data_IF_628308445919
#
_entry.id   IF_628308445919
#
_cell.length_a   1.000
_cell.length_b   1.000
_cell.length_c   1.000
_cell.angle_alpha   90.00
_cell.angle_beta   90.00
_cell.angle_gamma   90.00
#
_symmetry.space_group_name_H-M   'P 1'
#
loop_
_entity.id
_entity.type
_entity.pdbx_description
1 polymer ?
#
# COMPACT_ATOMS: atom_id res chain seq x y z
N UNK A 1 18.33 1.43 3.43
CA UNK A 1 18.17 1.59 4.70
C UNK A 1 18.24 -0.12 5.39
N UNK A 2 18.40 -0.29 6.40
CA UNK A 2 18.57 -1.47 7.09
C UNK A 2 18.58 -1.42 8.79
N UNK A 3 17.48 -2.15 9.53
CA UNK A 3 17.12 -1.91 10.36
C UNK A 3 16.90 -3.64 11.22
N UNK A 4 16.45 -3.30 12.87
CA UNK A 4 17.07 -3.78 14.21
C UNK A 4 15.78 -3.71 14.87
N UNK A 5 14.98 -4.80 15.14
CA UNK A 5 13.64 -4.22 15.59
C UNK A 5 13.46 -5.42 16.73
N UNK A 6 14.05 -5.86 17.90
CA UNK A 6 13.90 -6.32 18.94
C UNK A 6 12.10 -6.87 19.49
N UNK A 7 11.71 -7.93 19.37
CA UNK A 7 10.04 -7.78 20.02
C UNK A 7 9.92 -8.36 21.39
N UNK A 8 9.16 -8.27 22.24
CA UNK A 8 8.99 -8.99 23.32
C UNK A 8 7.30 -8.79 23.35
N UNK A 9 7.12 -9.97 23.57
CA UNK A 9 5.72 -10.52 24.04
C UNK A 9 5.25 -11.26 25.43
N UNK A 10 4.46 -10.65 25.91
CA UNK A 10 3.67 -11.47 27.73
C UNK A 10 2.14 -11.30 27.32
N UNK A 11 1.93 -13.07 27.55
CA UNK A 11 0.62 -13.12 28.23
C UNK A 11 0.76 -13.18 29.48
N UNK A 12 -0.16 -11.87 30.27
CA UNK A 12 -0.24 -12.24 31.33
C UNK A 12 -1.41 -12.92 32.13
N UNK A 13 -2.36 -13.22 31.34
CA UNK A 13 -3.44 -14.47 31.47
C UNK A 13 -3.80 -15.12 30.23
N UNK A 14 -4.50 -15.60 30.17
CA UNK A 14 -5.24 -16.39 28.84
C UNK A 14 -6.31 -14.91 28.45
N UNK A 15 -6.23 -14.04 28.61
CA UNK A 15 -7.40 -12.94 28.39
C UNK A 15 -6.59 -11.50 28.38
N UNK A 16 -5.02 -11.03 28.92
CA UNK A 16 -4.36 -10.05 28.59
C UNK A 16 -3.16 -10.67 28.06
N UNK A 17 -3.01 -10.02 26.59
CA UNK A 17 -1.72 -10.03 25.87
C UNK A 17 -1.12 -8.45 26.28
N UNK A 18 0.13 -8.28 26.42
CA UNK A 18 1.04 -7.04 26.10
C UNK A 18 2.07 -7.71 25.25
N UNK A 19 2.46 -6.13 24.25
CA UNK A 19 3.82 -6.49 23.63
C UNK A 19 4.21 -5.13 23.60
N UNK A 20 5.65 -4.97 23.29
CA UNK A 20 6.76 -4.05 23.20
C UNK A 20 7.34 -3.96 21.59
N UNK A 21 8.10 -3.49 20.79
CA UNK A 21 9.20 -3.43 19.89
C UNK A 21 9.62 -2.37 20.32
N UNK A 22 11.40 -2.15 20.06
CA UNK A 22 11.63 -1.16 19.58
C UNK A 22 12.56 -0.95 18.64
N UNK A 23 12.99 0.38 17.40
CA UNK A 23 13.97 -0.33 16.66
C UNK A 23 14.97 0.82 16.12
N UNK A 24 15.96 0.49 15.58
CA UNK A 24 17.03 1.31 15.05
C UNK A 24 17.23 0.77 13.52
N UNK A 25 17.50 1.69 12.86
CA UNK A 25 17.59 1.67 11.54
C UNK A 25 18.57 2.92 11.02
N UNK A 26 19.45 2.74 9.60
CA UNK A 26 20.19 3.58 9.11
C UNK A 26 19.92 3.26 7.84
N UNK A 27 20.12 4.16 6.69
CA UNK A 27 19.88 4.12 5.23
C UNK A 27 20.11 5.37 4.57
N UNK A 28 19.75 5.23 3.40
CA UNK A 28 19.99 6.87 2.38
C UNK A 28 18.78 6.89 2.20
N UNK A 29 18.04 7.82 1.96
CA UNK A 29 16.81 8.32 1.31
C UNK A 29 17.14 9.44 0.11
N UNK A 30 16.30 9.18 -1.24
CA UNK A 30 16.84 9.56 -2.33
C UNK A 30 15.52 10.56 -3.22
N UNK A 31 15.93 11.74 -3.24
CA UNK A 31 15.03 12.84 -3.50
C UNK A 31 15.05 13.31 -4.97
N UNK A 32 14.04 12.58 -5.73
CA UNK A 32 14.45 13.50 -7.22
C UNK A 32 13.38 14.52 -7.74
N UNK A 33 14.28 15.44 -7.10
CA UNK A 33 13.54 16.38 -7.75
C UNK A 33 13.80 17.41 -9.40
N UNK A 34 13.04 17.16 -9.92
CA UNK A 34 13.00 17.70 -11.42
C UNK A 34 13.84 18.98 -11.76
N UNK A 35 13.74 20.06 -10.62
CA UNK A 35 14.56 20.77 -10.85
C UNK A 35 16.41 21.28 -10.72
N UNK A 36 16.65 20.11 -9.17
CA UNK A 36 17.43 19.66 -8.60
C UNK A 36 18.27 18.66 -9.46
N UNK A 37 17.84 17.71 -9.38
CA UNK A 37 18.10 16.01 -9.66
C UNK A 37 17.83 15.53 -8.55
N UNK A 38 18.56 14.49 -9.08
CA UNK A 38 18.56 13.06 -8.02
C UNK A 38 19.79 13.66 -7.10
N UNK A 39 19.05 13.56 -5.89
CA UNK A 39 20.28 14.10 -4.48
C UNK A 39 19.46 12.70 -3.61
N UNK A 40 20.78 12.19 -2.80
CA UNK A 40 20.47 11.21 -1.67
C UNK A 40 21.37 11.75 -0.39
N UNK A 41 20.83 11.52 0.56
CA UNK A 41 21.00 11.78 1.89
C UNK A 41 21.18 10.43 2.70
N UNK A 42 21.87 10.83 4.00
CA UNK A 42 21.81 9.27 4.74
C UNK A 42 20.59 9.48 6.12
N UNK A 43 19.81 8.83 6.08
CA UNK A 43 19.13 8.41 6.99
C UNK A 43 19.11 8.05 8.02
N UNK A 44 18.87 8.09 9.45
CA UNK A 44 18.98 7.30 10.15
C UNK A 44 17.24 7.09 11.50
N UNK A 45 16.77 6.35 11.71
CA UNK A 45 15.65 5.97 12.21
C UNK A 45 15.66 5.21 13.79
N UNK A 46 14.59 5.89 14.25
CA UNK A 46 14.42 5.34 15.79
C UNK A 46 12.88 4.72 16.19
N UNK A 47 12.37 4.05 16.33
CA UNK A 47 11.16 3.80 17.05
C UNK A 47 11.03 3.43 18.36
N UNK A 48 9.83 3.01 19.02
CA UNK A 48 9.15 2.45 19.76
C UNK A 48 7.68 2.13 19.68
N UNK A 49 7.30 1.17 19.68
CA UNK A 49 5.87 0.77 20.29
C UNK A 49 5.58 -0.11 21.09
N UNK A 50 3.97 0.16 21.33
CA UNK A 50 3.71 -1.06 22.89
C UNK A 50 2.19 -1.09 22.65
N UNK A 51 1.79 -1.92 22.98
CA UNK A 51 0.31 -2.60 22.68
C UNK A 51 0.21 -3.41 23.92
N UNK A 52 -1.27 -3.50 24.26
CA UNK A 52 -2.12 -4.46 24.83
C UNK A 52 -3.21 -5.27 24.51
N UNK A 53 -4.04 -6.61 24.49
CA UNK A 53 -5.07 -7.27 23.99
C UNK A 53 -5.96 -7.70 25.13
N UNK A 54 -7.01 -7.11 25.12
CA UNK A 54 -7.76 -7.46 26.15
C UNK A 54 -8.67 -8.44 26.21
N UNK A 55 -9.60 -9.52 25.98
CA UNK A 55 -10.87 -10.18 26.11
C UNK A 55 -11.64 -9.62 27.70
N UNK A 56 -12.81 -8.96 26.67
CA UNK A 56 -13.67 -8.15 28.06
C UNK A 56 -14.53 -9.54 28.07
N UNK A 57 -15.00 -10.28 27.02
CA UNK A 57 -16.36 -10.96 27.18
C UNK A 57 -16.29 -12.35 25.89
N UNK A 58 -16.24 -13.17 26.52
CA UNK A 58 -16.96 -14.81 26.27
C UNK A 58 -17.92 -14.92 26.76
N UNK A 59 -18.78 -15.31 25.02
CA UNK A 59 -20.50 -15.51 25.70
C UNK A 59 -20.66 -16.20 24.15
N UNK A 60 -21.10 -17.80 24.90
CA UNK A 60 -21.93 -18.65 23.72
C UNK A 60 -23.26 -18.15 23.43
N UNK A 61 -24.05 -17.15 24.32
CA UNK A 61 -25.48 -17.05 23.97
C UNK A 61 -25.77 -15.92 23.41
N UNK A 62 -25.14 -15.43 23.28
CA UNK A 62 -25.48 -13.76 23.11
C UNK A 62 -25.69 -13.47 21.07
N UNK A 63 -25.15 -14.64 20.82
CA UNK A 63 -25.34 -15.03 19.10
C UNK A 63 -25.61 -16.79 19.10
N UNK A 64 -26.59 -17.09 18.86
CA UNK A 64 -26.70 -18.75 18.13
C UNK A 64 -25.91 -19.34 17.47
N UNK A 65 -25.33 -20.45 17.87
CA UNK A 65 -24.27 -21.26 16.59
C UNK A 65 -23.22 -21.17 17.20
N UNK A 66 -22.47 -20.33 18.50
CA UNK A 66 -21.49 -19.88 18.04
C UNK A 66 -20.95 -19.06 19.08
N UNK A 67 -19.69 -19.07 19.53
CA UNK A 67 -18.86 -17.90 20.41
C UNK A 67 -18.79 -16.39 20.35
N UNK A 68 -19.62 -15.85 20.72
CA UNK A 68 -18.95 -14.01 20.62
C UNK A 68 -18.11 -14.03 21.67
N UNK A 69 -16.86 -12.92 21.13
CA UNK A 69 -15.77 -12.71 21.65
C UNK A 69 -16.02 -11.10 21.70
N UNK A 70 -15.51 -9.92 22.41
CA UNK A 70 -15.50 -8.87 23.02
C UNK A 70 -13.81 -8.79 23.19
N UNK A 71 -13.51 -7.93 22.51
CA UNK A 71 -11.93 -7.55 22.64
C UNK A 71 -11.58 -5.87 22.67
N UNK A 72 -10.81 -5.55 23.75
CA UNK A 72 -9.97 -4.01 23.62
C UNK A 72 -8.34 -4.16 23.05
N UNK A 73 -8.41 -3.49 22.44
CA UNK A 73 -6.62 -3.21 21.55
C UNK A 73 -6.41 -1.46 22.09
N UNK A 74 -5.44 -1.36 22.67
CA UNK A 74 -4.62 -0.54 22.21
C UNK A 74 -3.50 -0.67 22.02
N UNK A 75 -2.62 0.48 21.42
CA UNK A 75 -1.43 0.59 20.83
C UNK A 75 -0.88 2.08 20.83
N UNK A 76 0.10 2.29 21.29
CA UNK A 76 1.18 3.49 21.47
C UNK A 76 2.31 3.58 20.65
N UNK A 77 2.32 3.91 19.53
CA UNK A 77 4.14 4.72 18.98
C UNK A 77 4.76 5.61 18.80
N UNK A 78 5.98 5.76 18.54
CA UNK A 78 6.53 6.79 18.07
C UNK A 78 7.47 6.81 16.95
N UNK A 79 8.00 7.32 16.29
CA UNK A 79 8.99 7.17 15.85
C UNK A 79 9.76 8.59 15.32
N UNK A 80 11.31 8.43 15.50
CA UNK A 80 12.20 9.76 14.99
C UNK A 80 12.95 9.11 13.54
N UNK A 81 12.64 10.43 12.79
CA UNK A 81 13.55 10.23 11.36
C UNK A 81 15.21 11.06 11.56
N UNK A 82 15.84 11.10 11.39
CA UNK A 82 16.62 12.17 11.53
C UNK A 82 17.73 11.98 9.89
N UNK A 83 17.65 12.93 8.72
CA UNK A 83 18.55 13.02 7.57
C UNK A 83 19.50 13.81 8.28
N UNK A 84 20.71 13.35 7.60
CA UNK A 84 22.12 14.02 7.95
C UNK A 84 21.90 15.68 6.80
N UNK A 85 21.16 15.64 5.74
CA UNK A 85 21.36 16.67 4.95
C UNK A 85 22.38 16.23 4.05
N UNK A 86 22.87 17.21 2.88
CA UNK A 86 23.66 17.05 1.91
C UNK A 86 24.09 18.14 1.39
N UNK A 87 24.65 18.43 0.59
CA UNK A 87 25.00 20.19 -0.92
C UNK A 87 23.70 20.80 -1.07
N UNK A 88 22.71 20.34 -1.02
CA UNK A 88 21.79 20.47 -1.87
C UNK A 88 20.45 20.59 -0.56
N UNK A 89 20.63 19.36 0.64
CA UNK A 89 19.49 19.01 1.52
C UNK A 89 19.73 19.19 2.74
N UNK A 90 18.88 20.00 3.50
CA UNK A 90 18.59 20.64 4.35
C UNK A 90 18.82 19.34 5.96
N UNK A 91 19.56 19.63 6.70
CA UNK A 91 19.34 18.54 7.77
C UNK A 91 17.72 18.47 8.45
N UNK A 92 16.88 17.50 8.43
CA UNK A 92 15.59 17.20 8.78
C UNK A 92 15.60 16.17 9.71
N UNK A 93 15.22 16.43 10.90
CA UNK A 93 14.04 15.52 12.05
C UNK A 93 12.49 15.09 11.61
N UNK A 94 12.08 14.46 11.80
CA UNK A 94 10.74 14.47 11.49
C UNK A 94 10.27 13.35 13.03
N UNK A 95 9.36 13.70 13.63
CA UNK A 95 8.71 13.12 14.89
C UNK A 95 7.61 12.77 14.41
N UNK A 96 7.09 11.69 14.75
CA UNK A 96 5.84 11.38 14.57
C UNK A 96 5.20 10.41 15.95
N UNK A 97 3.76 10.37 15.78
CA UNK A 97 3.34 9.97 17.24
C UNK A 97 2.16 9.77 16.96
N UNK A 98 2.04 7.68 17.63
CA UNK A 98 0.73 7.91 17.59
C UNK A 98 -0.26 7.32 18.70
N UNK A 99 -1.44 7.19 18.89
CA UNK A 99 -2.06 6.37 19.89
C UNK A 99 -3.28 6.03 19.42
N UNK A 100 -3.78 4.28 19.63
CA UNK A 100 -5.05 3.90 19.13
C UNK A 100 -5.80 3.26 20.85
N UNK A 101 -7.09 3.29 20.47
CA UNK A 101 -8.01 2.33 20.91
C UNK A 101 -9.08 2.26 20.13
N UNK A 102 -9.40 0.44 20.24
CA UNK A 102 -10.16 0.19 19.56
C UNK A 102 -11.22 -1.14 20.28
N UNK A 103 -12.07 -1.21 20.10
CA UNK A 103 -12.88 -2.36 20.71
C UNK A 103 -13.15 -3.34 18.69
N UNK A 104 -12.69 -4.56 19.32
CA UNK A 104 -12.87 -5.82 18.24
C UNK A 104 -14.32 -6.41 18.64
N UNK A 105 -15.38 -6.96 17.64
CA UNK A 105 -16.01 -7.79 18.44
C UNK A 105 -16.01 -9.46 16.94
N UNK A 106 -15.84 -10.49 17.73
CA UNK A 106 -16.02 -11.61 16.68
C UNK A 106 -16.68 -12.45 16.88
N UNK A 107 -17.81 -13.34 16.29
CA UNK A 107 -17.75 -14.51 16.34
C UNK A 107 -17.48 -15.95 15.93
N UNK A 108 -17.01 -16.82 16.31
CA UNK A 108 -16.83 -17.95 16.10
C UNK A 108 -17.75 -19.23 16.16
N UNK A 109 -18.29 -19.88 14.66
CA UNK A 109 -19.27 -19.94 14.91
C UNK A 109 -18.68 -21.56 13.86
N UNK A 110 -19.23 -23.26 14.11
CA UNK A 110 -18.67 -23.98 13.42
C UNK A 110 -19.84 -24.57 12.60
N UNK A 111 -19.70 -24.98 11.63
CA UNK A 111 -19.75 -25.41 10.10
C UNK A 111 -19.97 -27.00 10.13
N UNK A 112 -21.73 -27.65 9.68
CA UNK A 112 -21.50 -28.93 9.71
C UNK A 112 -20.66 -29.87 9.09
N UNK A 113 -19.89 -29.00 8.09
CA UNK A 113 -19.02 -29.58 7.57
C UNK A 113 -17.25 -29.66 7.67
N UNK A 114 -17.66 -28.98 9.41
CA UNK A 114 -16.35 -29.03 9.98
C UNK A 114 -15.48 -27.67 10.09
N UNK A 115 -15.60 -26.98 8.49
CA UNK A 115 -15.40 -25.89 8.90
C UNK A 115 -15.62 -24.43 10.12
N UNK A 116 -15.11 -23.85 10.10
CA UNK A 116 -15.19 -22.40 10.96
C UNK A 116 -15.34 -21.25 10.53
N UNK A 117 -16.42 -20.25 10.51
CA UNK A 117 -16.53 -19.17 10.26
C UNK A 117 -16.75 -18.63 10.93
N UNK A 118 -15.75 -17.24 11.03
CA UNK A 118 -15.57 -16.16 12.01
C UNK A 118 -15.45 -14.72 11.50
N UNK A 119 -16.82 -14.15 11.40
CA UNK A 119 -16.81 -12.57 11.09
C UNK A 119 -16.73 -12.05 12.42
N UNK A 120 -15.96 -10.84 11.88
CA UNK A 120 -15.10 -9.77 12.74
C UNK A 120 -15.58 -8.03 12.57
N UNK A 121 -16.03 -7.25 13.32
CA UNK A 121 -16.33 -5.71 13.35
C UNK A 121 -15.39 -5.42 14.33
N UNK A 122 -14.82 -4.40 14.17
CA UNK A 122 -13.59 -3.38 14.68
C UNK A 122 -14.24 -1.97 14.59
N UNK A 123 -13.95 -1.05 16.06
CA UNK A 123 -13.98 -0.08 15.88
C UNK A 123 -13.03 1.03 17.08
N UNK A 124 -12.53 1.97 16.39
CA UNK A 124 -11.73 2.77 17.41
C UNK A 124 -11.48 4.02 17.06
N UNK A 125 -10.58 4.63 17.91
CA UNK A 125 -10.02 5.82 17.53
C UNK A 125 -8.92 6.26 17.81
N UNK A 126 -8.38 7.17 16.82
CA UNK A 126 -6.60 7.13 16.47
C UNK A 126 -6.56 8.60 16.90
N UNK A 127 -5.23 8.71 17.27
CA UNK A 127 -4.78 10.19 17.82
C UNK A 127 -3.63 10.39 17.15
N UNK A 128 -2.89 11.25 16.37
CA UNK A 128 -1.72 11.60 15.46
C UNK A 128 -1.15 12.53 16.06
N UNK A 129 0.14 12.57 15.93
CA UNK A 129 1.04 13.80 16.79
C UNK A 129 2.34 14.20 15.75
N UNK A 130 3.14 14.82 16.06
CA UNK A 130 4.77 15.25 15.46
C UNK A 130 4.44 16.19 14.32
N UNK A 131 5.30 15.85 13.57
CA UNK A 131 5.76 16.85 12.72
C UNK A 131 4.93 16.09 10.99
N UNK A 132 3.88 15.18 10.89
CA UNK A 132 3.47 14.57 10.39
C UNK A 132 1.78 14.48 10.26
N UNK A 133 1.30 14.04 9.97
CA UNK A 133 -0.51 13.46 10.05
C UNK A 133 -0.70 14.09 11.51
N UNK A 134 -1.55 15.28 11.57
CA UNK A 134 -1.95 15.52 13.47
C UNK A 134 -3.86 15.58 13.75
N UNK A 135 -3.84 15.00 14.94
CA UNK A 135 -5.42 15.01 15.44
C UNK A 135 -6.16 14.00 15.22
N UNK A 136 -7.21 13.78 15.80
CA UNK A 136 -8.06 12.20 15.52
C UNK A 136 -8.56 12.04 14.26
N UNK A 137 -8.92 10.60 14.28
CA UNK A 137 -9.14 9.72 13.64
C UNK A 137 -10.25 8.99 14.10
N UNK A 138 -11.31 8.56 13.27
CA UNK A 138 -11.93 7.49 13.77
C UNK A 138 -12.02 6.63 13.09
N UNK A 139 -12.08 5.05 12.83
CA UNK A 139 -11.50 3.70 12.83
C UNK A 139 -12.67 2.93 12.70
N UNK A 140 -12.66 2.12 11.35
CA UNK A 140 -13.65 1.39 11.22
C UNK A 140 -13.32 -0.03 10.76
N UNK A 141 -13.63 -1.05 10.76
CA UNK A 141 -13.12 -2.23 10.03
C UNK A 141 -14.10 -3.07 9.90
N UNK A 142 -14.01 -4.35 9.61
CA UNK A 142 -14.76 -5.73 9.23
C UNK A 142 -13.43 -6.77 8.68
N UNK A 143 -14.29 -8.13 8.89
CA UNK A 143 -13.69 -9.00 8.32
C UNK A 143 -14.68 -10.52 8.61
N UNK A 144 -13.67 -11.33 7.29
CA UNK A 144 -14.80 -12.56 7.59
C UNK A 144 -13.49 -13.98 7.31
N UNK A 145 -13.55 -14.09 8.22
CA UNK A 145 -12.87 -15.55 8.77
C UNK A 145 -13.07 -16.56 7.87
N UNK A 146 -12.72 -18.07 7.31
CA UNK A 146 -13.42 -18.92 7.00
C UNK A 146 -11.71 -20.41 6.94
N UNK A 147 -11.94 -21.04 8.08
CA UNK A 147 -10.97 -22.03 7.78
C UNK A 147 -11.56 -23.36 7.90
N UNK A 148 -10.94 -24.53 7.24
CA UNK A 148 -11.41 -25.94 7.03
C UNK A 148 -10.07 -26.86 7.61
N UNK A 149 -9.85 -27.48 8.40
CA UNK A 149 -8.56 -27.93 8.96
C UNK A 149 -8.45 -29.14 8.51
N UNK A 150 -9.84 -29.90 7.92
CA UNK A 150 -9.79 -31.50 6.97
C UNK A 150 -9.32 -30.81 5.38
N UNK A 151 -9.51 -29.73 5.15
CA UNK A 151 -8.72 -29.44 3.68
C UNK A 151 -7.49 -28.94 4.28
N UNK A 152 -7.18 -28.45 4.90
CA UNK A 152 -6.00 -27.16 5.46
C UNK A 152 -6.18 -25.80 4.67
N UNK A 153 -7.69 -25.47 4.32
CA UNK A 153 -7.83 -24.53 3.87
C UNK A 153 -8.38 -23.25 4.32
N UNK A 154 -7.39 -21.85 4.36
CA UNK A 154 -8.20 -20.86 4.83
C UNK A 154 -8.37 -19.92 4.11
N UNK A 155 -9.75 -19.12 3.82
CA UNK A 155 -9.71 -17.92 3.47
C UNK A 155 -10.23 -16.55 4.19
N UNK A 156 -9.82 -15.68 4.12
CA UNK A 156 -9.95 -14.26 4.72
C UNK A 156 -9.94 -13.40 3.87
N UNK A 157 -10.90 -12.54 4.31
CA UNK A 157 -11.46 -11.03 4.20
C UNK A 157 -11.23 -9.97 4.82
N UNK A 158 -10.36 -8.66 4.57
CA UNK A 158 -10.74 -7.41 5.73
C UNK A 158 -10.96 -6.00 4.97
N UNK A 159 -11.65 -5.76 5.73
CA UNK A 159 -11.94 -4.12 5.30
C UNK A 159 -11.47 -3.19 6.15
N UNK A 160 -10.82 -1.76 6.07
CA UNK A 160 -11.02 -0.84 7.21
C UNK A 160 -11.21 0.75 6.09
N UNK A 161 -11.72 1.34 7.15
CA UNK A 161 -11.87 2.85 6.52
C UNK A 161 -11.48 3.68 7.95
N UNK A 162 -10.31 4.85 7.43
CA UNK A 162 -10.16 5.66 8.32
C UNK A 162 -10.84 6.85 8.09
N UNK A 163 -11.71 8.14 9.22
CA UNK A 163 -11.95 9.16 8.49
C UNK A 163 -11.45 9.93 9.99
N UNK A 164 -10.76 11.44 8.82
CA UNK A 164 -10.26 12.70 10.22
C UNK A 164 -11.46 13.94 9.85
N UNK A 165 -11.32 14.40 11.00
CA UNK A 165 -12.28 15.51 11.01
C UNK A 165 -11.15 16.74 10.34
N UNK A 166 -10.02 16.81 10.26
CA UNK A 166 -9.61 18.17 10.10
C UNK A 166 -8.99 18.84 8.47
N UNK A 167 -8.80 17.74 7.51
CA UNK A 167 -8.43 18.04 5.86
C UNK A 167 -9.16 16.80 5.15
N UNK A 168 -10.36 16.91 5.39
CA UNK A 168 -10.98 15.74 4.37
C UNK A 168 -10.63 14.23 4.15
N UNK A 169 -9.49 13.95 5.14
CA UNK A 169 -8.08 12.81 4.65
C UNK A 169 -8.95 11.86 5.63
N UNK A 170 -9.46 10.63 4.32
CA UNK A 170 -10.41 9.24 4.12
C UNK A 170 -8.73 8.05 3.67
N UNK A 171 -8.62 7.36 4.60
CA UNK A 171 -8.01 6.28 4.55
C UNK A 171 -8.99 4.98 3.92
N UNK A 172 -8.93 4.29 2.75
CA UNK A 172 -9.19 2.98 3.22
C UNK A 172 -8.78 1.80 2.57
N UNK A 173 -8.81 0.92 3.11
CA UNK A 173 -8.01 -0.56 2.26
C UNK A 173 -8.99 -1.62 2.44
N UNK A 174 -8.94 -2.77 1.34
CA UNK A 174 -9.30 -4.32 1.19
C UNK A 174 -8.27 -4.80 1.22
N UNK A 175 -8.26 -6.31 2.22
CA UNK A 175 -7.20 -7.13 1.99
C UNK A 175 -7.77 -8.59 2.08
N UNK A 176 -7.35 -9.36 1.13
CA UNK A 176 -8.00 -10.58 1.12
C UNK A 176 -6.53 -11.46 1.67
N UNK A 177 -7.40 -13.54 2.12
CA UNK A 177 -6.04 -14.29 1.92
C UNK A 177 -6.62 -15.33 1.53
N UNK A 178 -6.30 -16.78 0.42
CA UNK A 178 -6.65 -17.57 0.30
C UNK A 178 -5.35 -18.35 0.41
N UNK A 179 -5.06 -19.48 1.44
CA UNK A 179 -4.15 -20.29 2.21
C UNK A 179 -4.68 -21.69 1.70
N UNK A 180 -3.72 -23.07 1.18
CA UNK A 180 -3.99 -24.57 1.44
C UNK A 180 -2.64 -24.47 2.22
N UNK A 181 -2.76 -24.97 3.20
CA UNK A 181 -1.96 -25.51 3.90
C UNK A 181 -1.40 -26.62 3.23
N UNK A 182 -0.32 -27.33 3.21
CA UNK A 182 -0.20 -29.11 3.39
C UNK A 182 -0.61 -29.75 4.15
N UNK A 183 -0.69 -31.63 3.74
CA UNK A 183 -1.40 -32.56 4.87
C UNK A 183 -0.57 -32.46 6.31
N UNK A 184 -0.84 -32.63 7.26
CA UNK A 184 -0.87 -33.02 8.66
C UNK A 184 0.26 -32.73 9.31
N UNK A 185 1.00 -34.10 8.06
CA UNK A 185 2.19 -33.77 8.51
C UNK A 185 3.54 -32.94 8.02
N UNK A 186 3.00 -31.88 7.24
CA UNK A 186 3.60 -30.70 6.28
C UNK A 186 3.76 -31.60 4.47
N UNK A 187 3.77 -32.55 4.19
CA UNK A 187 3.77 -33.14 3.44
C UNK A 187 2.82 -32.54 2.13
N UNK A 188 3.24 -32.18 1.17
CA UNK A 188 2.32 -31.73 -0.31
C UNK A 188 2.24 -30.85 -0.41
N UNK A 189 1.33 -29.83 -1.14
CA UNK A 189 1.16 -29.07 -1.76
C UNK A 189 1.05 -27.91 -0.67
N UNK A 190 1.18 -26.53 -0.90
CA UNK A 190 0.90 -25.42 0.33
C UNK A 190 0.87 -24.14 -0.89
N UNK A 191 -0.03 -23.32 -0.84
CA UNK A 191 -0.24 -22.21 -1.45
C UNK A 191 -0.96 -21.17 -0.82
N UNK A 192 -0.64 -19.49 -0.97
CA UNK A 192 -1.60 -18.52 -0.54
C UNK A 192 -1.18 -17.51 -1.74
N UNK A 193 -2.38 -16.70 -1.80
CA UNK A 193 -2.35 -15.40 -2.31
C UNK A 193 -3.17 -14.75 -1.31
N UNK A 194 -2.51 -13.55 -1.45
CA UNK A 194 -2.99 -12.33 -0.55
C UNK A 194 -3.07 -11.05 -1.41
N UNK A 195 -4.25 -10.49 -2.41
CA UNK A 195 -4.39 -9.45 -2.63
C UNK A 195 -4.71 -8.26 -1.66
N UNK A 196 -4.16 -7.32 -1.95
CA UNK A 196 -4.92 -5.88 -0.82
C UNK A 196 -4.77 -4.75 -1.70
N UNK A 197 -5.65 -3.94 -1.38
CA UNK A 197 -6.03 -2.27 -2.07
C UNK A 197 -5.89 -1.23 -1.23
N UNK A 198 -5.51 -0.20 -1.60
CA UNK A 198 -5.61 0.88 -0.25
C UNK A 198 -5.03 0.68 0.87
N UNK A 199 -5.31 0.88 1.99
CA UNK A 199 -4.29 1.40 3.33
C UNK A 199 -4.84 -0.15 3.98
N UNK A 200 -4.07 -1.30 3.86
CA UNK A 200 -4.95 -2.29 4.58
C UNK A 200 -4.32 -2.55 5.93
N UNK A 201 -3.38 -2.42 5.87
CA UNK A 201 -2.46 -2.44 7.26
C UNK A 201 -2.46 -1.30 8.25
N UNK A 202 -2.85 -1.74 9.79
CA UNK A 202 -3.28 -0.82 10.88
C UNK A 202 -1.93 -0.57 11.76
N UNK A 203 -1.42 0.20 12.61
CA UNK A 203 -0.30 0.21 13.70
C UNK A 203 0.98 -0.32 13.10
N UNK A 204 1.89 -1.26 13.97
CA UNK A 204 3.12 -0.81 14.09
C UNK A 204 3.55 -0.91 12.51
N UNK A 205 3.30 -1.66 11.50
CA UNK A 205 3.77 -2.26 10.42
C UNK A 205 3.96 -1.03 9.88
N UNK A 206 2.76 0.44 9.95
CA UNK A 206 2.64 1.65 9.18
C UNK A 206 3.92 2.12 9.68
N UNK A 207 4.40 2.35 10.68
CA UNK A 207 5.60 2.72 11.44
C UNK A 207 7.26 2.73 10.47
N UNK A 208 6.96 1.55 9.90
CA UNK A 208 8.15 1.05 9.01
C UNK A 208 7.81 1.44 7.47
N UNK A 209 6.80 1.66 7.35
CA UNK A 209 6.75 1.65 6.14
C UNK A 209 6.26 3.29 5.43
N UNK A 210 5.86 4.07 6.36
CA UNK A 210 5.74 5.48 6.23
C UNK A 210 6.56 6.61 6.66
N UNK A 211 7.97 6.50 7.41
CA UNK A 211 8.71 7.00 7.63
C UNK A 211 9.18 7.59 6.57
N UNK A 212 9.95 6.27 5.66
CA UNK A 212 10.21 6.83 4.07
C UNK A 212 9.43 7.45 3.16
N UNK A 213 8.09 7.47 3.40
CA UNK A 213 7.19 8.17 2.33
C UNK A 213 6.26 9.48 2.95
N UNK A 214 6.98 10.33 3.37
CA UNK A 214 6.73 12.13 4.01
C UNK A 214 5.94 12.75 3.62
N UNK A 215 5.43 12.58 2.35
CA UNK A 215 5.77 13.68 1.19
C UNK A 215 4.98 13.41 0.07
N UNK A 216 4.20 12.71 0.22
CA UNK A 216 3.27 11.90 -1.08
C UNK A 216 1.73 12.36 -0.57
N UNK A 217 0.72 13.31 -1.17
CA UNK A 217 -0.75 13.77 -0.46
C UNK A 217 -0.77 12.33 -1.25
N UNK A 218 -2.11 12.49 -0.51
CA UNK A 218 -2.84 10.91 -0.22
C UNK A 218 -3.78 10.63 -1.88
N UNK A 219 -3.05 11.78 -3.10
CA UNK A 219 -3.78 10.98 -4.51
C UNK A 219 -3.19 10.30 -4.75
N UNK A 220 -2.57 8.72 -4.28
CA UNK A 220 -2.68 7.78 -4.58
C UNK A 220 -3.76 7.03 -5.26
N UNK A 221 -3.37 6.55 -6.34
CA UNK A 221 -4.88 6.42 -7.55
C UNK A 221 -5.40 5.32 -6.25
N UNK A 222 -6.67 5.37 -6.03
CA UNK A 222 -7.40 4.44 -5.31
C UNK A 222 -7.34 3.15 -5.80
N UNK A 223 -7.06 2.45 -6.53
CA UNK A 223 -6.83 1.36 -7.43
C UNK A 223 -5.20 0.87 -6.72
N UNK A 224 -4.23 1.67 -6.52
CA UNK A 224 -2.98 0.81 -6.55
C UNK A 224 -3.46 -0.18 -5.49
N UNK A 225 -3.08 -1.49 -6.15
CA UNK A 225 -3.09 -3.41 -5.57
C UNK A 225 -1.42 -3.61 -5.89
N UNK A 226 -1.54 -4.37 -4.46
CA UNK A 226 -0.33 -5.21 -4.02
C UNK A 226 -0.97 -6.85 -4.26
N UNK A 227 -0.70 -7.74 -4.39
CA UNK A 227 -0.71 -8.98 -5.09
C UNK A 227 0.65 -9.87 -4.53
N UNK A 228 0.31 -10.67 -3.51
CA UNK A 228 1.45 -11.67 -3.29
C UNK A 228 0.92 -12.92 -3.35
N UNK A 229 1.67 -13.82 -4.07
CA UNK A 229 1.71 -15.18 -4.11
C UNK A 229 2.42 -16.23 -3.78
N UNK A 230 2.14 -17.39 -3.37
CA UNK A 230 3.45 -17.93 -2.62
C UNK A 230 3.10 -19.47 -2.92
N UNK A 231 3.70 -20.37 -3.72
CA UNK A 231 3.79 -21.78 -3.96
C UNK A 231 4.97 -22.45 -3.35
N UNK A 232 4.53 -23.68 -2.32
CA UNK A 232 5.69 -24.72 -1.90
C UNK A 232 5.60 -26.38 -2.05
N UNK A 233 6.00 -27.16 -1.94
CA UNK A 233 5.62 -28.68 -1.93
C UNK A 233 6.99 -29.16 -0.98
N UNK A 234 6.03 -29.66 0.24
CA UNK A 234 6.71 -29.57 1.22
C UNK A 234 7.03 -31.71 1.18
N UNK A 235 8.27 -32.00 1.11
CA UNK A 235 9.07 -33.24 1.22
C UNK A 235 9.68 -33.74 2.37
N UNK A 236 9.31 -35.04 2.86
CA UNK A 236 9.97 -35.79 3.86
C UNK A 236 11.43 -35.22 3.21
N UNK A 237 11.92 -35.46 4.44
CA UNK A 237 13.81 -35.35 4.28
C UNK A 237 14.15 -36.09 5.53
N UNK A 238 15.55 -36.44 5.50
CA UNK A 238 16.26 -37.07 6.50
C UNK A 238 15.97 -38.13 7.14
N UNK A 239 15.52 -38.80 6.48
CA UNK A 239 14.97 -40.41 6.73
C UNK A 239 13.71 -40.22 7.62
N UNK A 240 12.79 -39.21 7.05
CA UNK A 240 11.38 -38.60 7.72
C UNK A 240 11.21 -38.02 8.91
N UNK A 241 12.74 -37.43 9.30
CA UNK A 241 12.85 -36.61 10.53
C UNK A 241 12.68 -35.24 10.35
N UNK A 242 12.40 -34.68 8.95
CA UNK A 242 12.09 -33.77 8.98
C UNK A 242 11.05 -33.20 7.73
N UNK A 243 10.79 -31.81 7.28
CA UNK A 243 10.02 -31.44 5.84
C UNK A 243 11.41 -30.14 5.86
N UNK A 244 11.39 -30.57 3.88
CA UNK A 244 11.88 -29.71 3.25
C UNK A 244 10.79 -29.31 2.23
N UNK A 245 10.69 -28.30 1.89
CA UNK A 245 9.53 -27.35 1.39
C UNK A 245 10.48 -26.07 0.01
N UNK A 246 10.60 -26.57 -0.96
CA UNK A 246 11.10 -25.84 -2.06
C UNK A 246 9.76 -24.48 -2.32
N UNK A 247 10.11 -23.27 -2.44
CA UNK A 247 8.94 -22.71 -2.80
C UNK A 247 9.19 -21.29 -3.61
N UNK A 248 8.91 -20.66 -3.94
CA UNK A 248 8.47 -20.06 -5.30
C UNK A 248 7.50 -19.05 -4.60
N UNK A 249 7.49 -17.47 -5.11
CA UNK A 249 6.73 -16.44 -4.76
C UNK A 249 6.83 -15.41 -5.77
N UNK A 250 5.59 -14.46 -5.58
CA UNK A 250 5.44 -13.57 -6.69
C UNK A 250 4.92 -11.93 -5.95
N UNK A 251 4.98 -10.87 -5.59
CA UNK A 251 4.22 -9.82 -5.62
C UNK A 251 4.48 -8.85 -6.64
N UNK A 252 3.39 -8.85 -6.82
CA UNK A 252 3.23 -7.72 -7.81
C UNK A 252 2.33 -6.22 -6.69
N UNK A 253 3.50 -4.81 -7.78
CA UNK A 253 2.63 -3.70 -6.77
C UNK A 253 2.70 -3.02 -8.34
N UNK A 254 1.93 -1.78 -8.22
CA UNK A 254 1.97 -0.56 -8.87
C UNK A 254 3.34 -0.30 -9.77
N UNK A 255 3.62 -1.10 -10.98
CA UNK A 255 4.82 -1.10 -12.05
C UNK A 255 6.35 -1.99 -11.31
N UNK A 256 5.96 -2.19 -10.30
CA UNK A 256 7.37 -3.32 -9.26
C UNK A 256 6.50 -4.43 -9.68
N UNK A 257 7.81 -5.54 -9.21
CA UNK A 257 7.47 -6.92 -9.38
C UNK A 257 8.87 -7.93 -8.63
N UNK A 258 8.29 -8.22 -7.90
CA UNK A 258 9.26 -9.29 -7.03
C UNK A 258 9.55 -10.78 -7.98
N UNK A 259 10.31 -11.36 -7.19
CA UNK A 259 10.29 -13.04 -7.40
C UNK A 259 11.16 -13.25 -6.48
N UNK A 260 10.55 -14.38 -5.76
CA UNK A 260 10.92 -14.94 -4.55
C UNK A 260 11.45 -16.09 -5.22
N UNK A 261 12.52 -17.38 -4.67
CA UNK A 261 12.33 -18.40 -4.54
C UNK A 261 13.52 -19.15 -3.46
N UNK A 262 12.87 -20.22 -3.08
CA UNK A 262 13.36 -20.27 -1.53
C UNK A 262 13.49 -21.86 -1.30
N UNK A 263 13.53 -22.05 0.02
CA UNK A 263 13.80 -23.37 0.64
C UNK A 263 13.23 -23.34 2.16
N UNK A 264 12.30 -23.64 2.63
CA UNK A 264 11.78 -24.15 3.88
C UNK A 264 12.53 -25.47 4.32
N UNK A 265 12.61 -25.30 6.00
CA UNK A 265 13.24 -26.72 6.65
C UNK A 265 12.50 -26.82 7.51
N UNK A 266 11.96 -28.01 8.04
CA UNK A 266 11.69 -27.87 9.46
C UNK A 266 12.02 -29.82 10.08
N UNK A 267 12.68 -29.40 11.16
CA UNK A 267 13.60 -31.14 11.35
C UNK A 267 13.59 -31.13 13.09
N UNK A 268 12.68 -31.84 13.71
CA UNK A 268 12.60 -31.61 15.38
C UNK A 268 11.91 -30.12 15.86
N UNK A 269 13.08 -29.59 16.56
CA UNK A 269 12.44 -28.30 17.10
C UNK A 269 13.19 -27.50 16.28
N UNK A 270 13.84 -27.49 15.17
CA UNK A 270 14.66 -26.40 14.60
C UNK A 270 13.72 -26.12 13.36
N UNK A 271 13.09 -24.86 13.48
CA UNK A 271 12.95 -24.18 11.69
C UNK A 271 13.47 -23.33 11.09
N UNK A 272 13.94 -23.02 10.20
CA UNK A 272 14.68 -22.63 9.07
C UNK A 272 13.69 -21.98 7.81
N UNK A 273 14.03 -21.27 6.97
CA UNK A 273 14.23 -20.33 5.94
C UNK A 273 15.27 -20.05 5.27
N UNK A 274 15.92 -20.40 4.06
CA UNK A 274 16.88 -19.54 3.17
C UNK A 274 15.71 -19.17 2.08
N UNK A 275 15.98 -17.42 1.23
CA UNK A 275 15.39 -17.06 0.04
C UNK A 275 15.64 -16.11 -0.38
N UNK A 276 16.22 -16.70 -1.26
CA UNK A 276 16.58 -15.54 -2.74
C UNK A 276 15.59 -15.20 -3.01
N UNK A 277 15.69 -13.40 -3.65
CA UNK A 277 14.43 -12.45 -4.31
C UNK A 277 15.01 -11.44 -5.19
N UNK A 278 14.65 -11.27 -6.48
CA UNK A 278 14.46 -10.16 -7.65
C UNK A 278 13.77 -9.33 -7.39
N UNK A 279 13.57 -8.38 -7.23
CA UNK A 279 12.92 -7.42 -7.42
C UNK A 279 13.23 -6.98 -8.51
N UNK A 280 12.15 -5.89 -9.21
CA UNK A 280 12.35 -5.28 -10.49
C UNK A 280 11.50 -4.28 -10.90
N UNK A 281 11.77 -2.84 -10.81
CA UNK A 281 10.90 -1.42 -10.66
C UNK A 281 10.74 -1.36 -11.50
N UNK A 282 9.83 -0.47 -12.19
CA UNK A 282 8.91 0.18 -13.55
C UNK A 282 10.28 0.73 -13.93
N UNK A 283 11.00 1.50 -13.20
CA UNK A 283 12.04 2.03 -13.34
C UNK A 283 13.17 1.49 -14.36
N UNK A 284 13.12 0.00 -14.57
CA UNK A 284 14.03 -1.16 -14.96
C UNK A 284 15.70 -1.14 -13.82
N UNK A 285 15.50 -0.83 -12.61
CA UNK A 285 16.36 -0.69 -11.96
C UNK A 285 15.97 -2.25 -11.41
N UNK A 286 17.42 -3.12 -11.39
CA UNK A 286 16.99 -5.06 -10.72
C UNK A 286 17.74 -4.59 -9.66
N UNK A 287 17.28 -5.40 -8.11
CA UNK A 287 17.81 -5.40 -6.40
C UNK A 287 17.52 -6.82 -6.39
N UNK A 288 18.52 -7.50 -6.06
CA UNK A 288 18.80 -8.67 -5.68
C UNK A 288 19.21 -9.21 -3.83
N UNK A 289 18.24 -9.87 -3.56
CA UNK A 289 18.12 -9.77 -1.85
C UNK A 289 18.51 -11.63 -1.45
N UNK A 290 19.03 -11.89 -0.22
CA UNK A 290 19.26 -13.29 -0.14
C UNK A 290 19.24 -12.75 1.60
N UNK A 291 18.07 -14.02 2.19
CA UNK A 291 17.35 -13.93 3.62
C UNK A 291 17.70 -15.08 4.10
N UNK A 292 18.10 -15.13 5.26
CA UNK A 292 17.99 -16.50 6.16
C UNK A 292 17.55 -16.10 7.48
N UNK A 293 16.18 -17.01 7.90
CA UNK A 293 15.11 -17.35 8.68
C UNK A 293 15.50 -18.51 9.57
N UNK A 294 16.04 -18.16 10.38
CA UNK A 294 16.47 -19.94 11.95
C UNK A 294 15.48 -19.65 13.22
N UNK A 295 14.44 -20.28 13.06
CA UNK A 295 13.93 -20.22 14.80
C UNK A 295 13.65 -21.83 15.81
N UNK A 296 14.36 -21.20 17.43
CA UNK A 296 14.66 -22.43 17.77
C UNK A 296 13.42 -22.22 19.28
N UNK A 297 12.43 -22.94 19.20
CA UNK A 297 11.61 -22.90 20.72
C UNK A 297 13.11 -22.82 22.33
N UNK A 298 13.26 -21.96 22.83
CA UNK A 298 13.67 -22.05 24.08
C UNK A 298 12.95 -22.74 24.74
N UNK A 299 13.78 -24.08 25.50
CA UNK A 299 12.68 -25.01 26.34
C UNK A 299 11.95 -24.29 27.66
N UNK A 300 10.94 -24.14 27.61
CA UNK A 300 9.96 -24.05 28.85
C UNK A 300 9.54 -25.56 28.65
N UNK A 301 9.96 -26.46 29.77
CA UNK A 301 9.66 -27.57 30.05
C UNK A 301 8.00 -27.61 30.63
N UNK A 302 7.07 -27.88 29.70
CA UNK A 302 6.15 -28.29 29.86
C UNK A 302 5.46 -29.89 29.65
N UNK A 303 5.43 -30.64 31.31
CA UNK A 303 5.46 -31.78 30.87
C UNK A 303 4.08 -31.94 30.24
N UNK A 304 2.91 -32.95 29.45
CA UNK A 304 2.04 -33.41 29.11
C UNK A 304 0.55 -32.59 29.30
N UNK A 305 0.21 -32.32 28.19
CA UNK A 305 -0.80 -31.73 28.05
C UNK A 305 -1.64 -31.94 26.47
N UNK A 306 -1.83 -33.40 26.35
CA UNK A 306 -3.04 -33.52 24.79
C UNK A 306 -4.24 -32.83 24.77
N UNK A 307 -4.55 -31.70 24.35
CA UNK A 307 -5.12 -30.79 24.44
C UNK A 307 -5.35 -30.25 23.69
N UNK A 308 -6.13 -30.37 21.92
CA UNK A 308 -6.54 -29.39 20.81
C UNK A 308 -5.57 -28.41 20.42
N UNK A 309 -6.03 -28.14 19.22
CA UNK A 309 -5.62 -27.65 18.00
C UNK A 309 -6.10 -25.97 18.45
N UNK A 310 -6.04 -25.04 19.30
CA UNK A 310 -6.17 -23.92 19.91
C UNK A 310 -5.40 -22.97 19.48
N UNK A 311 -5.33 -22.06 19.09
CA UNK A 311 -4.43 -20.77 18.57
C UNK A 311 -3.27 -20.74 17.87
N UNK A 312 -2.84 -20.94 16.13
CA UNK A 312 -2.14 -20.80 15.35
C UNK A 312 -2.62 -19.41 14.76
N UNK A 313 -4.08 -18.89 15.44
CA UNK A 313 -4.41 -17.66 14.49
C UNK A 313 -4.14 -16.48 14.74
N UNK A 314 -3.29 -16.46 15.47
CA UNK A 314 -2.69 -14.96 16.53
C UNK A 314 -1.18 -15.15 16.25
N UNK A 315 0.13 -16.42 15.46
CA UNK A 315 1.43 -16.05 15.04
C UNK A 315 0.94 -15.24 13.74
N UNK A 316 1.76 -13.89 14.28
CA UNK A 316 2.24 -13.04 13.05
C UNK A 316 2.74 -14.30 12.14
N UNK A 317 2.32 -14.11 10.55
CA UNK A 317 3.50 -14.77 9.42
C UNK A 317 4.96 -14.58 9.95
N UNK A 318 5.36 -15.43 10.46
CA UNK A 318 6.94 -14.97 10.45
C UNK A 318 7.43 -13.72 9.91
N UNK A 319 7.49 -12.66 10.88
CA UNK A 319 8.28 -11.35 10.77
C UNK A 319 9.16 -11.47 9.78
N UNK A 320 9.14 -11.60 8.52
CA UNK A 320 10.41 -12.14 7.40
C UNK A 320 11.49 -10.53 8.27
N UNK A 321 12.30 -11.05 8.16
CA UNK A 321 13.19 -10.37 8.77
C UNK A 321 13.42 -9.16 7.98
N UNK A 322 13.68 -7.98 8.57
CA UNK A 322 14.10 -6.57 7.68
C UNK A 322 15.58 -6.72 7.47
N UNK A 323 15.88 -7.66 7.05
CA UNK A 323 17.40 -8.12 6.86
C UNK A 323 17.99 -7.63 5.39
N UNK A 324 17.68 -6.51 5.25
CA UNK A 324 18.46 -5.89 4.09
C UNK A 324 20.16 -5.61 4.12
N UNK A 325 20.36 -6.88 3.16
CA UNK A 325 22.31 -6.45 2.96
C UNK A 325 22.23 -6.43 1.45
N UNK A 326 22.26 -5.30 0.87
CA UNK A 326 22.52 -4.36 -0.22
C UNK A 326 23.91 -4.18 0.17
N UNK A 327 24.82 -5.17 -0.85
CA UNK A 327 26.58 -3.89 -1.70
C UNK A 327 25.86 -3.61 -3.11
N UNK A 328 25.35 -2.41 -3.17
CA UNK A 328 25.43 -2.03 -4.34
C UNK A 328 26.97 -2.01 -5.18
N UNK A 329 27.30 -3.03 -5.89
CA UNK A 329 28.57 -2.64 -6.69
C UNK A 329 28.29 -1.32 -7.78
N UNK A 330 29.18 -0.42 -7.77
CA UNK A 330 29.44 -0.14 -9.12
C UNK A 330 29.48 -0.19 -10.05
N UNK A 331 28.52 -0.21 -10.95
CA UNK A 331 28.38 -0.76 -12.44
C UNK A 331 29.75 -0.13 -13.04
N UNK A 332 30.47 -0.82 -13.63
CA UNK A 332 31.90 -0.10 -14.40
C UNK A 332 31.54 -0.06 -15.84
N UNK A 333 31.41 1.40 -16.68
CA UNK A 333 31.28 1.31 -18.24
C UNK A 333 31.99 0.42 -18.82
N UNK A 334 31.87 -0.53 -19.46
CA UNK A 334 32.55 -1.09 -20.60
C UNK A 334 32.48 -0.01 -21.94
N UNK A 335 33.66 -0.22 -22.74
CA UNK A 335 33.44 0.55 -23.77
C UNK A 335 32.80 -0.46 -24.74
N UNK A 336 32.34 0.31 -26.44
CA UNK A 336 31.74 -0.24 -27.50
C UNK A 336 32.36 -1.75 -27.87
N UNK A 337 31.59 -2.29 -28.12
CA UNK A 337 31.95 -2.85 -29.85
C UNK A 337 30.80 -2.73 -30.76
N UNK A 338 31.28 -2.68 -31.91
CA UNK A 338 30.50 -2.70 -32.96
C UNK A 338 30.82 -3.72 -33.77
N UNK A 339 29.57 -4.47 -33.85
CA UNK A 339 29.85 -5.64 -35.34
C UNK A 339 28.08 -5.90 -36.09
N UNK A 340 28.09 -5.23 -36.70
CA UNK A 340 27.10 -5.00 -38.28
C UNK A 340 26.99 -6.68 -38.12
N UNK A 341 25.43 -7.41 -37.92
CA UNK A 341 24.79 -8.43 -38.69
C UNK A 341 24.02 -8.39 -38.86
N UNK A 342 23.35 -9.07 -40.37
CA UNK A 342 22.49 -9.09 -41.36
C UNK A 342 21.35 -9.63 -40.91
N UNK A 343 20.19 -8.82 -41.12
CA UNK A 343 18.82 -8.76 -41.50
C UNK A 343 18.22 -9.97 -42.00
N UNK A 344 17.69 -10.78 -41.27
CA UNK A 344 17.13 -12.19 -41.50
C UNK A 344 15.17 -11.99 -41.68
N UNK A 345 14.88 -12.06 -43.08
CA UNK A 345 13.47 -11.41 -43.17
C UNK A 345 12.45 -12.62 -42.73
N UNK A 346 11.41 -11.49 -42.20
CA UNK A 346 10.29 -13.05 -41.44
C UNK A 346 9.31 -13.59 -42.63
N UNK A 347 9.00 -14.48 -42.42
CA UNK A 347 7.92 -15.46 -43.07
C UNK A 347 6.62 -14.99 -43.10
N UNK A 348 5.91 -15.34 -44.25
CA UNK A 348 4.63 -14.95 -43.96
C UNK A 348 3.42 -15.62 -43.10
N UNK A 349 2.62 -14.48 -42.98
CA UNK A 349 1.56 -14.93 -42.40
C UNK A 349 0.51 -16.21 -42.59
N UNK A 350 -0.39 -17.04 -42.28
CA UNK A 350 -1.13 -17.75 -42.73
C UNK A 350 -2.99 -16.44 -42.74
N UNK A 351 -3.65 -17.21 -43.95
CA UNK A 351 -4.18 -15.93 -43.88
C UNK A 351 -5.74 -16.69 -43.46
N UNK A 352 -6.84 -16.72 -43.00
CA UNK A 352 -7.88 -17.55 -42.31
C UNK A 352 -8.70 -18.05 -43.24
N UNK A 353 -9.06 -19.16 -43.49
CA UNK A 353 -10.26 -19.79 -44.36
C UNK A 353 -11.49 -19.29 -43.76
N UNK A 354 -12.75 -19.24 -45.13
CA UNK A 354 -14.05 -18.74 -44.89
C UNK A 354 -14.83 -19.38 -43.69
N UNK A 355 -15.39 -18.50 -43.39
CA UNK A 355 -16.55 -19.37 -42.28
C UNK A 355 -17.66 -19.70 -42.95
N UNK A 356 -18.22 -20.54 -42.54
CA UNK A 356 -19.12 -21.28 -42.72
C UNK A 356 -20.54 -20.66 -42.73
N UNK A 357 -21.30 -20.58 -43.59
CA UNK A 357 -22.87 -20.03 -43.41
C UNK A 357 -23.49 -20.94 -42.24
N UNK A 358 -24.04 -20.04 -41.09
CA UNK A 358 -25.47 -20.58 -40.35
C UNK A 358 -26.43 -20.07 -41.26
N UNK A 359 -27.81 -21.80 -40.94
CA UNK A 359 -28.63 -21.22 -41.63
C UNK A 359 -29.82 -20.73 -40.61
N UNK A 360 -30.43 -19.52 -41.36
CA UNK A 360 -31.59 -18.57 -41.12
C UNK A 360 -32.97 -19.56 -41.04
N UNK A 361 -33.51 -19.22 -40.06
CA UNK A 361 -34.84 -19.36 -39.36
C UNK A 361 -35.17 -18.78 -38.07
N UNK A 362 -35.97 -17.81 -38.23
CA UNK A 362 -37.08 -17.27 -37.43
C UNK A 362 -37.33 -15.83 -37.24
N UNK A 363 -38.95 -16.15 -37.48
CA UNK A 363 -39.13 -14.02 -37.36
C UNK A 363 -39.46 -13.76 -36.03
N UNK A 364 -38.45 -12.38 -35.97
CA UNK A 364 -38.53 -11.62 -34.91
C UNK A 364 -39.81 -10.87 -34.47
N UNK A 365 -40.65 -10.42 -33.44
CA UNK A 365 -41.26 -9.37 -33.38
C UNK A 365 -41.27 -8.20 -33.70
N UNK A 366 -42.39 -7.61 -34.43
CA UNK A 366 -42.74 -6.59 -34.84
C UNK A 366 -42.96 -5.33 -33.88
N UNK A 367 -41.40 -4.33 -33.65
CA UNK A 367 -41.36 -3.25 -32.64
C UNK A 367 -42.10 -2.28 -33.07
N UNK A 368 -43.33 -1.84 -32.71
CA UNK A 368 -44.03 -0.54 -32.49
C UNK A 368 -43.02 0.30 -32.17
N UNK A 369 -42.57 1.56 -32.93
CA UNK A 369 -41.72 2.69 -32.97
C UNK A 369 -42.23 3.79 -31.92
N UNK A 370 -41.35 3.62 -30.89
CA UNK A 370 -41.63 5.09 -29.58
C UNK A 370 -40.62 6.10 -30.75
N UNK A 371 -41.97 7.55 -30.09
CA UNK A 371 -41.72 8.05 -30.84
C UNK A 371 -39.63 8.94 -30.32
N UNK A 372 -39.55 9.42 -31.08
CA UNK A 372 -37.90 10.24 -30.68
C UNK A 372 -37.65 11.03 -30.08
N UNK A 373 -37.07 10.38 -28.90
CA UNK A 373 -36.45 11.54 -27.90
C UNK A 373 -35.28 12.71 -28.65
N UNK A 374 -35.32 13.63 -28.36
CA UNK A 374 -34.45 14.80 -28.84
C UNK A 374 -32.97 14.67 -27.91
N UNK A 375 -31.96 14.01 -28.56
CA UNK A 375 -30.83 13.38 -27.70
C UNK A 375 -30.21 14.86 -27.12
N UNK A 376 -30.47 15.03 -25.98
CA UNK A 376 -29.28 15.94 -25.28
C UNK A 376 -28.26 15.48 -25.39
N UNK A 377 -27.02 16.31 -25.70
CA UNK A 377 -25.85 15.97 -26.08
C UNK A 377 -25.21 15.42 -24.27
N UNK A 378 -24.79 14.99 -24.12
CA UNK A 378 -24.02 14.51 -22.63
C UNK A 378 -22.63 16.11 -22.71
N UNK A 379 -22.56 16.58 -21.82
CA UNK A 379 -21.52 17.45 -21.04
C UNK A 379 -20.36 16.66 -21.48
N UNK A 380 -19.39 17.34 -22.62
CA UNK A 380 -18.15 16.74 -22.54
C UNK A 380 -17.26 16.75 -21.43
N UNK A 381 -16.71 15.58 -21.10
CA UNK A 381 -16.28 15.06 -19.99
C UNK A 381 -14.46 15.86 -20.00
N UNK A 382 -14.54 16.41 -21.00
CA UNK A 382 -13.03 16.90 -21.70
C UNK A 382 -12.15 17.92 -19.94
N UNK A 383 -11.32 17.26 -19.73
CA UNK A 383 -10.36 17.68 -17.95
C UNK A 383 -10.36 19.27 -18.60
N UNK A 384 -10.60 20.36 -17.94
CA UNK A 384 -10.90 21.20 -17.42
C UNK A 384 -9.52 21.77 -17.20
N UNK A 385 -8.70 22.83 -17.96
CA UNK A 385 -7.15 22.89 -17.18
C UNK A 385 -7.72 24.52 -16.85
N UNK A 386 -6.38 25.07 -15.57
CA UNK A 386 -6.83 26.18 -15.40
C UNK A 386 -4.93 26.53 -15.11
N UNK A 387 -4.54 28.24 -15.15
CA UNK A 387 -3.28 28.85 -15.25
C UNK A 387 -3.37 29.21 -13.57
N UNK A 388 -1.87 28.54 -12.96
CA UNK A 388 -2.38 29.25 -11.56
C UNK A 388 -0.26 30.13 -11.58
N UNK A 389 -0.42 31.28 -11.12
CA UNK A 389 0.70 32.69 -11.06
C UNK A 389 1.37 32.60 -9.87
N UNK A 390 0.82 32.25 -8.67
CA UNK A 390 1.27 32.06 -7.22
C UNK A 390 0.78 31.53 -6.13
N UNK A 391 0.75 30.99 -5.28
CA UNK A 391 0.20 30.74 -3.95
C UNK A 391 0.28 31.52 -2.86
N UNK A 392 -0.70 31.83 -1.87
CA UNK A 392 -0.06 32.62 -0.58
C UNK A 392 -0.49 32.21 -0.20
N UNK A 393 0.05 32.36 1.41
CA UNK A 393 -1.09 32.17 2.74
C UNK A 393 -1.52 33.54 3.54
N UNK A 394 -1.54 34.25 2.52
CA UNK A 394 -2.71 35.70 3.15
C UNK A 394 -2.84 35.71 2.08
N UNK A 395 -4.49 36.26 1.85
CA UNK A 395 -5.01 36.63 0.86
C UNK A 395 -4.78 38.17 0.32
N UNK A 396 -4.34 39.11 1.24
CA UNK A 396 -3.78 40.33 0.77
C UNK A 396 -2.73 40.18 0.21
N UNK A 397 -1.79 39.81 0.37
CA UNK A 397 -0.69 39.26 -0.22
C UNK A 397 -0.87 38.49 -1.86
N UNK A 398 -2.00 38.01 -1.67
CA UNK A 398 -2.80 37.55 -2.96
C UNK A 398 -2.96 38.63 -3.83
N UNK A 399 -4.18 39.73 -2.91
CA UNK A 399 -4.54 40.42 -3.71
C UNK A 399 -3.60 41.80 -3.76
N UNK A 400 -2.44 41.70 -3.45
CA UNK A 400 -1.35 42.68 -3.87
C UNK A 400 -0.22 42.14 -5.33
N UNK A 401 -0.25 40.86 -5.10
CA UNK A 401 0.26 40.29 -6.42
C UNK A 401 -0.79 40.23 -7.58
N UNK A 402 -2.14 40.05 -7.46
CA UNK A 402 -2.59 40.14 -8.36
C UNK A 402 -2.74 41.32 -9.11
N UNK A 403 -2.63 42.47 -8.20
CA UNK A 403 -2.41 44.12 -8.79
C UNK A 403 -0.79 43.77 -9.61
N UNK A 404 -0.07 43.92 -9.06
CA UNK A 404 0.95 43.68 -10.09
C UNK A 404 1.29 42.87 -11.08
N UNK A 405 0.33 41.62 -11.48
CA UNK A 405 0.68 41.06 -12.08
C UNK A 405 -0.59 41.20 -13.34
N UNK A 406 -1.21 41.93 -13.00
CA UNK A 406 -2.74 42.43 -13.91
C UNK A 406 -1.62 44.22 -14.29
N UNK A 407 -0.91 44.78 -14.20
CA UNK A 407 0.28 45.39 -15.17
C UNK A 407 1.03 45.02 -15.70
N UNK A 408 1.81 43.65 -15.29
CA UNK A 408 2.64 43.34 -15.78
C UNK A 408 2.51 42.76 -17.34
N UNK A 409 0.95 42.08 -17.09
CA UNK A 409 0.47 41.34 -18.30
C UNK A 409 -1.20 41.62 -19.03
N UNK A 410 -1.02 43.07 -18.91
CA UNK A 410 -2.30 43.54 -19.42
C UNK A 410 -1.96 43.24 -20.92
N UNK A 411 -1.06 43.53 -21.44
CA UNK A 411 -0.90 43.15 -23.21
C UNK A 411 -1.39 41.33 -23.57
N UNK A 412 -0.96 40.73 -22.29
CA UNK A 412 -1.67 39.11 -22.54
C UNK A 412 -2.91 38.45 -22.26
N UNK A 413 -3.37 39.82 -21.28
CA UNK A 413 -4.86 39.35 -20.31
C UNK A 413 -5.59 39.56 -21.74
N UNK A 414 -5.63 41.32 -22.23
CA UNK A 414 -6.53 41.62 -22.82
C UNK A 414 -6.45 40.68 -24.59
N UNK A 415 -5.92 40.27 -24.63
CA UNK A 415 -5.51 39.67 -25.95
C UNK A 415 -6.32 38.46 -26.12
N UNK A 416 -6.23 37.80 -24.81
CA UNK A 416 -6.92 36.39 -24.15
C UNK A 416 -8.45 36.46 -23.83
N UNK A 417 -8.74 37.65 -23.43
CA UNK A 417 -9.69 38.09 -22.48
C UNK A 417 -10.12 37.17 -21.26
N UNK A 418 -8.90 37.43 -20.70
CA UNK A 418 -8.90 36.62 -19.26
C UNK A 418 -8.42 37.47 -18.36
N UNK A 419 -9.37 37.19 -16.93
CA UNK A 419 -9.31 37.59 -16.07
C UNK A 419 -8.68 37.48 -14.68
N UNK A 420 -7.40 38.04 -14.24
CA UNK A 420 -6.94 37.30 -13.17
C UNK A 420 -8.03 37.27 -11.80
N UNK A 421 -7.98 36.15 -11.38
CA UNK A 421 -9.20 36.32 -9.90
C UNK A 421 -8.19 35.37 -9.11
N UNK A 422 -8.17 35.86 -7.83
CA UNK A 422 -7.90 35.08 -6.23
C UNK A 422 -8.78 34.34 -6.16
N UNK A 423 -8.50 32.55 -6.21
CA UNK A 423 -9.23 32.09 -5.39
C UNK A 423 -8.62 31.45 -4.03
N UNK A 424 -9.50 31.82 -3.18
CA UNK A 424 -9.30 31.21 -1.74
C UNK A 424 -9.63 30.03 -1.72
N UNK A 425 -9.21 29.16 -1.37
CA UNK A 425 -9.58 27.82 -1.04
C UNK A 425 -9.59 27.33 0.65
N UNK A 426 -10.83 27.46 0.95
CA UNK A 426 -10.54 26.97 1.95
C UNK A 426 -9.92 25.50 2.90
N UNK A 427 -9.70 24.25 1.85
CA UNK A 427 -9.21 23.14 2.32
C UNK A 427 -7.95 23.17 2.76
N UNK A 428 -7.00 24.79 2.19
CA UNK A 428 -5.20 24.28 2.46
C UNK A 428 -5.30 26.03 2.92
N UNK A 429 -5.82 26.63 3.30
CA UNK A 429 -5.68 27.87 3.98
C UNK A 429 -5.05 28.83 3.17
N UNK A 430 -4.63 28.39 1.55
CA UNK A 430 -3.50 29.05 0.77
C UNK A 430 -4.54 30.10 -0.34
N UNK A 431 -4.33 31.08 -0.85
CA UNK A 431 -4.97 32.16 -1.73
C UNK A 431 -4.40 31.94 -2.56
N UNK A 432 -4.56 32.11 -4.19
CA UNK A 432 -3.88 31.65 -5.40
C UNK A 432 -4.42 32.69 -5.83
N UNK A 433 -3.31 32.88 -6.70
CA UNK A 433 -3.66 33.58 -8.05
C UNK A 433 -3.67 33.06 -9.45
N UNK A 434 -4.54 32.90 -9.88
CA UNK A 434 -5.20 31.98 -11.36
C UNK A 434 -6.05 32.71 -12.18
N UNK A 435 -5.70 32.39 -13.41
CA UNK A 435 -6.74 32.69 -14.36
C UNK A 435 -8.15 32.13 -14.23
N UNK A 436 -9.01 32.85 -14.05
CA UNK A 436 -10.55 32.91 -14.32
C UNK A 436 -11.19 31.54 -15.14
N UNK A 437 -10.96 31.96 -16.63
CA UNK A 437 -11.22 30.95 -17.15
C UNK A 437 -10.41 29.38 -17.27
N UNK A 438 -11.17 28.53 -16.94
CA UNK A 438 -10.86 26.99 -17.31
C UNK A 438 -10.71 26.79 -18.90
N UNK A 439 -9.41 26.58 -19.47
CA UNK A 439 -8.78 26.23 -20.72
C UNK A 439 -9.42 24.84 -20.93
N UNK A 440 -9.86 24.72 -22.24
CA UNK A 440 -10.19 23.99 -22.83
C UNK A 440 -9.30 22.31 -23.16
N UNK A 441 -8.00 22.38 -22.80
CA UNK A 441 -6.76 21.90 -23.06
C UNK A 441 -5.48 22.11 -22.56
N UNK A 442 -4.44 20.95 -22.17
CA UNK A 442 -3.36 21.77 -21.61
C UNK A 442 -2.69 22.46 -22.79
N UNK A 443 -2.66 22.00 -23.97
CA UNK A 443 -1.70 22.90 -24.83
C UNK A 443 -1.95 24.24 -24.73
N UNK A 444 -2.97 24.78 -24.64
CA UNK A 444 -3.64 25.73 -24.71
C UNK A 444 -3.07 26.77 -23.07
N UNK A 445 -3.29 26.31 -22.15
CA UNK A 445 -2.90 26.57 -20.93
C UNK A 445 -0.99 26.93 -20.46
N UNK A 446 -0.72 25.79 -21.05
CA UNK A 446 0.79 25.62 -21.26
C UNK A 446 1.21 26.92 -21.94
N UNK A 447 0.84 26.74 -23.25
CA UNK A 447 1.37 28.25 -23.99
C UNK A 447 0.96 29.25 -23.48
N UNK A 448 0.50 29.67 -22.53
CA UNK A 448 -0.06 30.81 -22.17
C UNK A 448 1.00 31.21 -21.28
N UNK A 449 1.49 30.10 -20.44
CA UNK A 449 2.29 29.92 -19.12
C UNK A 449 3.70 30.41 -19.64
N UNK A 450 4.31 29.47 -20.71
CA UNK A 450 5.56 29.80 -21.06
C UNK A 450 5.39 31.75 -21.87
N UNK A 451 4.28 31.98 -22.42
CA UNK A 451 4.27 33.81 -22.54
C UNK A 451 4.41 34.43 -21.35
N UNK A 452 3.71 33.96 -20.03
CA UNK A 452 3.94 34.59 -19.03
C UNK A 452 5.28 34.68 -18.59
N UNK A 453 5.90 33.43 -18.27
CA UNK A 453 6.98 33.15 -17.92
C UNK A 453 8.05 34.07 -18.67
N UNK A 454 8.11 34.14 -20.18
CA UNK A 454 8.98 35.29 -20.89
C UNK A 454 8.87 36.69 -20.26
N UNK A 455 7.73 36.94 -19.36
CA UNK A 455 7.99 38.26 -18.87
C UNK A 455 8.58 38.05 -17.39
N UNK A 456 8.99 36.93 -16.66
CA UNK A 456 9.29 37.07 -15.49
C UNK A 456 8.49 36.06 -14.73
N UNK A 457 7.62 35.98 -14.39
CA UNK A 457 6.72 35.34 -13.26
C UNK A 457 6.69 33.75 -13.37
N UNK A 458 6.92 32.68 -12.50
CA UNK A 458 6.49 31.78 -12.77
C UNK A 458 4.99 31.57 -12.94
N UNK A 459 5.22 30.08 -13.31
CA UNK A 459 3.26 29.94 -14.54
C UNK A 459 3.41 28.49 -14.02
N UNK A 460 2.38 27.65 -13.57
CA UNK A 460 2.02 26.45 -13.93
C UNK A 460 0.57 26.39 -14.19
N UNK A 461 1.10 25.59 -15.30
CA UNK A 461 -0.77 24.70 -16.02
C UNK A 461 -1.48 23.41 -15.16
N UNK A 462 -2.15 23.76 -14.44
CA UNK A 462 -2.68 22.49 -13.87
C UNK A 462 -4.62 22.16 -14.44
N UNK A 463 -4.73 20.94 -14.05
CA UNK A 463 -5.95 20.10 -14.26
C UNK A 463 -6.98 21.10 -13.35
N UNK A 464 -8.31 21.47 -13.66
CA UNK A 464 -9.65 22.26 -13.12
C UNK A 464 -10.19 21.10 -12.26
N UNK A 465 -9.88 21.12 -10.47
CA UNK A 465 -10.60 19.96 -10.39
C UNK A 465 -11.86 20.69 -9.88
N UNK A 466 -12.99 20.77 -9.64
CA UNK A 466 -14.43 21.55 -9.19
C UNK A 466 -14.45 20.89 -8.04
#
# INVERSE_FOLDING_TARGET
MTSVHPYVGWSANERLGIWATTGFGEGDIEIDDAQAGRHESRVSMRTAAAGARAEMLANDRLIAGGTTLLRLKTEGSAARAEAEGGDLIDPLTVDTNRLRLTVEASHVRSLDGGGQLTPMLEAGVRHDGGDGETGFGLELGGGLHYADPALGFTAETRTRVLATRRHDYEEWGIGGLVRLDPGADGTGLSFSLMPTWGETESGTRHLWEQVVTADEPANRNALDGRVRAEVGYGLAAFDGAGIVTPQMGLSLTDGDREWLAGMRFRMGALDGNFTGALARSASGESDYRVGIALSLPLGGGSAGGSGQPEEQQSRPMSAQPALRLGTSAPAKPEPGMTSSSAAARPAPVPVPGPAAKQPSGLPAPERVAAPAAESVAEPSSAPRWRVQLGAFSDEANAVRARTALESTLDDILVRARHALVVDSSKADELARVVIADAFTGRGTAAALCAAIEARGPDCYAAPFRR
#
